data_IF_900147919193
#
_entry.id   IF_900147919193
#
_cell.length_a   1.000
_cell.length_b   1.000
_cell.length_c   1.000
_cell.angle_alpha   90.00
_cell.angle_beta   90.00
_cell.angle_gamma   90.00
#
_symmetry.space_group_name_H-M   'P 1'
#
loop_
_entity.id
_entity.type
_entity.pdbx_description
1 polymer ?
#
# COMPACT_ATOMS: atom_id res chain seq x y z
N UNK A 1 14.93 -48.22 -29.59
CA UNK A 1 13.43 -47.76 -29.25
C UNK A 1 13.59 -47.00 -28.25
N UNK A 2 13.70 -45.75 -27.92
CA UNK A 2 13.58 -44.93 -26.77
C UNK A 2 12.06 -44.56 -26.12
N UNK A 3 11.76 -45.53 -25.28
CA UNK A 3 10.23 -45.42 -24.87
C UNK A 3 10.03 -44.22 -24.38
N UNK A 4 9.14 -43.29 -25.20
CA UNK A 4 8.53 -42.25 -24.72
C UNK A 4 7.61 -42.41 -22.91
N UNK A 5 8.01 -41.82 -22.06
CA UNK A 5 7.34 -41.88 -21.20
C UNK A 5 6.46 -41.16 -21.15
N UNK A 6 5.35 -41.87 -21.69
CA UNK A 6 3.66 -41.02 -21.55
C UNK A 6 3.57 -40.19 -20.51
N UNK A 7 3.47 -38.99 -20.42
CA UNK A 7 2.75 -37.76 -19.68
C UNK A 7 1.54 -38.64 -19.21
N UNK A 8 1.71 -39.79 -18.07
CA UNK A 8 0.11 -39.95 -17.62
C UNK A 8 -0.96 -38.35 -17.73
N UNK A 9 -1.68 -38.63 -18.65
CA UNK A 9 -2.38 -37.12 -19.11
C UNK A 9 -3.51 -37.14 -17.70
N UNK A 10 -2.93 -36.43 -16.46
CA UNK A 10 -3.83 -36.71 -15.18
C UNK A 10 -5.19 -36.02 -15.61
N UNK A 11 -6.30 -37.40 -15.51
CA UNK A 11 -7.57 -36.70 -15.96
C UNK A 11 -7.64 -35.67 -14.82
N UNK A 12 -8.12 -34.37 -15.18
CA UNK A 12 -8.72 -33.56 -14.43
C UNK A 12 -10.25 -33.39 -14.51
N UNK A 13 -10.13 -34.04 -13.15
CA UNK A 13 -11.72 -33.55 -13.19
C UNK A 13 -12.62 -32.17 -13.14
N UNK A 14 -14.06 -32.27 -13.03
CA UNK A 14 -14.87 -31.10 -13.26
C UNK A 14 -14.48 -30.36 -12.09
N UNK A 15 -14.14 -31.41 -10.89
CA UNK A 15 -14.14 -30.43 -8.92
C UNK A 15 -12.42 -30.31 -9.63
N UNK A 16 -11.81 -30.44 -9.63
CA UNK A 16 -10.17 -29.54 -10.15
C UNK A 16 -10.64 -28.94 -10.72
N UNK A 17 -11.11 -28.52 -11.83
CA UNK A 17 -10.84 -27.18 -12.61
C UNK A 17 -12.10 -26.08 -12.29
N UNK A 18 -12.65 -26.51 -11.36
CA UNK A 18 -13.45 -25.29 -10.03
C UNK A 18 -12.33 -24.83 -8.92
N UNK A 19 -11.62 -25.46 -8.45
CA UNK A 19 -10.92 -25.76 -7.54
C UNK A 19 -9.56 -24.83 -7.99
N UNK A 20 -9.11 -25.08 -9.63
CA UNK A 20 -8.11 -24.83 -9.81
C UNK A 20 -8.70 -23.20 -10.26
N UNK A 21 -9.76 -22.80 -10.61
CA UNK A 21 -10.37 -21.36 -10.92
C UNK A 21 -10.53 -20.86 -9.78
N UNK A 22 -11.28 -21.42 -9.03
CA UNK A 22 -11.01 -20.84 -7.77
C UNK A 22 -9.92 -20.28 -7.30
N UNK A 23 -8.45 -20.69 -6.89
CA UNK A 23 -7.56 -20.67 -6.61
C UNK A 23 -6.85 -19.77 -7.35
N UNK A 24 -6.68 -19.71 -8.52
CA UNK A 24 -6.80 -18.28 -9.88
C UNK A 24 -7.00 -17.38 -9.43
N UNK A 25 -8.59 -17.00 -8.53
CA UNK A 25 -9.09 -16.05 -8.48
C UNK A 25 -8.70 -15.38 -7.31
N UNK A 26 -8.41 -16.04 -6.16
CA UNK A 26 -8.02 -16.01 -4.93
C UNK A 26 -6.50 -15.66 -4.43
N UNK A 27 -5.61 -16.17 -5.59
CA UNK A 27 -4.35 -16.11 -6.08
C UNK A 27 -4.21 -14.57 -6.49
N UNK A 28 -4.66 -13.50 -7.19
CA UNK A 28 -4.78 -13.06 -7.75
C UNK A 28 -4.73 -11.78 -6.89
N UNK A 29 -6.33 -11.98 -6.51
CA UNK A 29 -6.08 -10.83 -5.18
C UNK A 29 -5.55 -11.16 -3.87
N UNK A 30 -4.44 -12.11 -3.86
CA UNK A 30 -4.00 -11.92 -2.31
C UNK A 30 -3.01 -11.01 -2.87
N UNK A 31 -2.30 -11.43 -4.35
CA UNK A 31 -1.47 -10.52 -4.86
C UNK A 31 -1.83 -8.93 -4.63
N UNK A 32 -2.76 -8.56 -5.04
CA UNK A 32 -3.37 -7.23 -5.33
C UNK A 32 -3.37 -6.71 -3.92
N UNK A 33 -3.80 -7.18 -2.82
CA UNK A 33 -3.65 -7.07 -1.28
C UNK A 33 -1.91 -7.06 -0.93
N UNK A 34 -1.78 -7.74 -0.94
CA UNK A 34 -0.11 -7.88 -1.09
C UNK A 34 0.88 -6.08 -1.74
N UNK A 35 0.46 -6.19 -2.45
CA UNK A 35 0.88 -4.98 -3.55
C UNK A 35 0.32 -3.71 -2.68
N UNK A 36 -0.93 -3.56 -2.40
CA UNK A 36 -1.87 -2.35 -1.82
C UNK A 36 -1.13 -2.57 -0.14
N UNK A 37 -0.73 -3.20 0.33
CA UNK A 37 0.02 -3.58 1.59
C UNK A 37 1.29 -2.88 1.64
N UNK A 38 2.08 -3.10 0.34
CA UNK A 38 3.43 -3.14 0.64
C UNK A 38 3.45 -0.71 -0.22
N UNK A 39 2.74 -0.76 -1.11
CA UNK A 39 2.26 0.62 -1.28
C UNK A 39 1.99 1.36 -0.42
N UNK A 40 1.17 1.14 0.88
CA UNK A 40 0.59 1.84 1.73
C UNK A 40 2.04 1.81 3.20
N UNK A 41 2.85 0.81 2.93
CA UNK A 41 4.15 0.75 3.82
C UNK A 41 5.04 1.83 3.24
N UNK A 42 5.78 1.73 2.04
CA UNK A 42 6.41 2.71 1.24
C UNK A 42 5.86 4.08 1.47
N UNK A 43 4.51 4.38 1.48
CA UNK A 43 3.76 5.76 1.33
C UNK A 43 3.94 6.19 3.22
N UNK A 44 3.92 5.62 4.13
CA UNK A 44 4.04 5.64 5.32
C UNK A 44 5.40 6.12 6.16
N UNK A 45 6.59 5.28 5.42
CA UNK A 45 8.26 5.19 5.16
C UNK A 45 8.56 6.61 4.91
N UNK A 46 7.97 6.75 3.52
CA UNK A 46 7.70 8.15 2.80
C UNK A 46 7.70 9.82 3.85
N UNK A 47 6.52 9.44 4.16
CA UNK A 47 5.76 10.57 5.05
C UNK A 47 6.61 10.34 6.24
N UNK A 48 7.06 9.56 7.14
CA UNK A 48 8.35 9.70 8.34
C UNK A 48 9.49 10.38 7.73
N UNK A 49 9.55 9.82 6.77
CA UNK A 49 11.15 10.64 6.58
C UNK A 49 11.03 12.07 6.05
N UNK A 50 9.74 12.57 5.28
CA UNK A 50 9.47 13.87 5.22
C UNK A 50 9.33 14.46 6.64
N UNK A 51 8.46 14.19 7.32
CA UNK A 51 8.39 14.93 8.96
C UNK A 51 9.58 14.62 9.23
N UNK A 52 10.45 13.89 9.64
CA UNK A 52 11.81 14.00 10.05
C UNK A 52 12.78 15.06 9.51
N UNK A 53 12.45 15.76 7.99
CA UNK A 53 13.35 16.29 7.81
C UNK A 53 12.33 17.67 7.94
N UNK A 54 11.37 17.62 8.17
CA UNK A 54 10.31 18.93 8.72
C UNK A 54 10.96 19.36 10.01
N UNK A 55 11.06 18.59 10.79
CA UNK A 55 11.82 18.78 11.83
C UNK A 55 13.13 19.64 12.07
N UNK A 56 14.23 19.03 10.96
CA UNK A 56 15.23 19.31 11.15
C UNK A 56 15.41 20.65 10.18
N UNK A 57 14.44 21.60 9.25
CA UNK A 57 14.62 22.34 8.47
C UNK A 57 15.16 23.82 9.91
N UNK A 58 15.57 24.54 8.99
CA UNK A 58 15.55 25.57 9.95
C UNK A 58 14.40 27.02 9.22
N UNK A 59 13.83 26.37 8.63
CA UNK A 59 12.92 27.46 7.64
C UNK A 59 11.47 27.69 8.99
N UNK A 60 11.07 28.74 9.27
CA UNK A 60 10.04 29.03 10.00
C UNK A 60 8.85 28.57 9.50
N UNK A 61 8.61 28.69 8.08
CA UNK A 61 7.60 28.86 7.15
C UNK A 61 7.55 27.33 5.94
N UNK A 62 6.84 26.45 6.25
CA UNK A 62 6.94 25.43 4.93
C UNK A 62 6.08 25.39 4.11
N UNK A 63 5.93 25.10 2.87
CA UNK A 63 4.88 25.12 1.81
C UNK A 63 4.56 23.44 2.09
N UNK A 64 3.22 23.23 1.82
CA UNK A 64 2.31 21.48 2.17
C UNK A 64 1.59 21.82 0.39
N UNK A 65 1.90 20.83 -0.62
CA UNK A 65 1.05 20.72 -1.25
C UNK A 65 -0.35 20.20 -0.85
N UNK A 66 -1.46 20.74 -1.02
CA UNK A 66 -2.78 20.47 -0.86
C UNK A 66 -3.89 19.83 -2.49
N UNK A 67 -3.61 19.05 -3.16
CA UNK A 67 -3.59 18.68 -4.70
C UNK A 67 -2.83 19.51 -5.53
N UNK A 68 -3.24 20.11 -6.03
CA UNK A 68 -2.55 21.20 -7.26
C UNK A 68 -2.77 22.57 -6.32
N UNK A 69 -2.57 23.05 -5.14
CA UNK A 69 -2.14 24.00 -4.45
C UNK A 69 -1.28 24.07 -3.27
N UNK A 70 -0.64 24.95 -3.41
CA UNK A 70 0.47 25.30 -2.30
C UNK A 70 0.50 26.15 -0.92
N UNK A 71 -0.08 25.55 0.35
CA UNK A 71 -0.77 26.47 1.49
C UNK A 71 1.03 26.53 2.33
N UNK A 72 1.22 28.06 2.61
CA UNK A 72 1.98 28.48 3.57
C UNK A 72 2.06 27.80 5.04
N UNK A 73 2.61 27.04 5.74
CA UNK A 73 2.54 26.55 7.23
C UNK A 73 3.33 26.66 7.90
N UNK A 74 2.94 27.92 9.12
CA UNK A 74 4.21 27.77 9.82
C UNK A 74 4.57 26.45 10.74
N UNK A 75 5.93 26.00 11.11
CA UNK A 75 6.78 25.26 11.35
C UNK A 75 5.99 24.97 12.94
N UNK A 76 6.12 25.57 13.77
CA UNK A 76 5.17 25.27 15.16
C UNK A 76 3.85 25.24 15.14
N UNK A 77 3.24 25.34 14.16
CA UNK A 77 1.59 25.08 13.87
C UNK A 77 1.42 23.67 13.67
N UNK A 78 2.30 22.99 12.58
CA UNK A 78 1.61 21.59 11.71
C UNK A 78 1.45 20.45 12.77
N UNK A 79 2.31 20.41 14.27
CA UNK A 79 1.97 19.39 14.78
C UNK A 79 0.85 19.27 16.05
N UNK A 80 0.34 20.51 16.40
CA UNK A 80 -0.41 20.57 17.33
C UNK A 80 -1.78 20.66 16.84
N UNK A 81 -2.18 21.59 15.82
CA UNK A 81 -3.93 21.66 14.92
C UNK A 81 -3.52 19.75 14.20
N UNK A 82 -3.13 18.65 14.44
CA UNK A 82 -3.64 17.98 14.02
C UNK A 82 -3.95 16.67 15.50
N UNK A 83 -4.13 17.11 16.05
CA UNK A 83 -4.35 16.38 17.40
C UNK A 83 -5.66 16.64 17.90
N UNK A 84 -6.12 17.87 17.15
CA UNK A 84 -7.11 18.35 18.27
C UNK A 84 -8.77 18.20 17.11
N UNK A 85 -8.23 18.00 16.04
CA UNK A 85 -9.81 17.80 15.01
C UNK A 85 -10.77 16.01 15.75
N UNK A 86 -9.57 15.47 16.61
CA UNK A 86 -10.09 13.81 16.72
C UNK A 86 -10.88 13.90 17.72
N UNK A 87 -11.25 14.37 19.35
CA UNK A 87 -11.45 14.70 20.24
C UNK A 87 -12.70 14.92 20.62
N UNK A 88 -13.12 15.94 19.85
CA UNK A 88 -14.62 16.46 19.61
C UNK A 88 -15.90 15.95 19.39
N UNK A 89 -15.59 14.30 19.18
CA UNK A 89 -17.00 13.33 18.74
C UNK A 89 -16.91 12.15 20.15
N UNK A 90 -17.38 12.67 21.30
CA UNK A 90 -17.99 11.65 22.32
C UNK A 90 -18.03 12.32 23.53
#
# INVERSE_FOLDING_TARGET
MQQGTGASETEVTWEDQQNINKFGRLNNRFHELEDEIKFAKEAIDNLEDASNELILTDEEVVRFQIGEVFAHVPKGSGDQDRRDEGSEQH
#
